data_IF_608836212497
#
_entry.id   IF_608836212497
#
_cell.length_a   1.000
_cell.length_b   1.000
_cell.length_c   1.000
_cell.angle_alpha   90.00
_cell.angle_beta   90.00
_cell.angle_gamma   90.00
#
_symmetry.space_group_name_H-M   'P 1'
#
loop_
_entity.id
_entity.type
_entity.pdbx_description
1 polymer ?
#
# COMPACT_ATOMS: atom_id res chain seq x y z
N UNK A 1 0.41 3.46 13.17
CA UNK A 1 -1.26 4.07 12.99
C UNK A 1 -1.75 5.52 12.48
N UNK A 2 -1.25 6.34 12.75
CA UNK A 2 -1.50 7.57 12.64
C UNK A 2 -1.13 8.06 11.06
N UNK A 3 0.10 7.79 10.91
CA UNK A 3 0.62 8.01 9.87
C UNK A 3 -0.06 6.85 8.20
N UNK A 4 -0.22 5.63 8.74
CA UNK A 4 -1.10 4.71 7.91
C UNK A 4 -2.16 4.81 7.73
N UNK A 5 -3.13 5.38 8.64
CA UNK A 5 -4.49 6.27 8.05
C UNK A 5 -4.31 6.96 7.09
N UNK A 6 -3.38 7.89 7.53
CA UNK A 6 -3.26 8.96 6.37
C UNK A 6 -3.22 8.81 5.40
N UNK A 7 -1.72 7.90 4.95
CA UNK A 7 -1.37 7.59 3.36
C UNK A 7 -2.56 6.42 3.10
N UNK A 8 -3.30 5.56 3.46
CA UNK A 8 -4.40 5.28 2.90
C UNK A 8 -5.89 6.29 2.26
N UNK A 9 -5.60 7.56 3.34
CA UNK A 9 -6.78 8.42 3.11
C UNK A 9 -6.68 9.10 2.01
N UNK A 10 -7.93 10.05 0.88
CA UNK A 10 -7.41 10.43 -0.30
C UNK A 10 -6.26 11.41 -0.46
N UNK A 11 -6.65 12.03 0.90
CA UNK A 11 -5.64 13.42 0.68
C UNK A 11 -4.26 12.77 1.10
N UNK A 12 -3.93 11.83 1.95
CA UNK A 12 -2.41 10.97 1.53
C UNK A 12 -2.06 10.70 0.46
N UNK A 13 -3.33 10.17 -0.26
CA UNK A 13 -2.92 9.21 -1.42
C UNK A 13 -2.62 10.56 -2.96
N UNK A 14 -3.47 11.33 -2.35
CA UNK A 14 -3.74 12.50 -3.51
C UNK A 14 -2.14 13.00 -3.54
N UNK A 15 -1.39 13.04 -1.81
CA UNK A 15 -0.43 14.38 -1.87
C UNK A 15 1.10 12.97 -2.08
N UNK A 16 0.67 11.84 -1.89
CA UNK A 16 2.05 10.89 -2.28
C UNK A 16 1.95 10.62 -3.81
N UNK A 17 0.85 10.85 -4.23
CA UNK A 17 1.47 10.33 -6.18
C UNK A 17 1.58 11.96 -6.40
N UNK A 18 1.01 13.18 -5.72
CA UNK A 18 1.84 14.59 -6.35
C UNK A 18 3.48 14.16 -5.99
N UNK A 19 4.00 13.75 -5.21
CA UNK A 19 5.34 13.75 -3.93
C UNK A 19 6.37 12.34 -5.51
N UNK A 20 5.53 11.46 -5.50
CA UNK A 20 6.21 10.24 -6.51
C UNK A 20 5.80 10.16 -7.78
N UNK A 21 4.86 10.73 -8.27
CA UNK A 21 4.67 10.73 -10.24
C UNK A 21 4.85 12.06 -10.47
N UNK A 22 4.26 13.09 -10.27
CA UNK A 22 4.01 14.40 -10.30
C UNK A 22 5.62 15.59 -10.04
N UNK A 23 6.26 15.11 -9.20
CA UNK A 23 7.67 15.36 -8.82
C UNK A 23 7.31 16.89 -8.05
N UNK A 24 6.19 17.01 -7.16
CA UNK A 24 6.02 17.92 -6.07
C UNK A 24 7.30 17.71 -5.24
N UNK A 25 7.50 18.63 -4.40
CA UNK A 25 8.38 18.89 -3.95
C UNK A 25 8.07 19.43 -1.98
N UNK A 26 8.25 18.55 -1.08
CA UNK A 26 7.89 18.81 0.37
C UNK A 26 8.60 19.60 0.77
N UNK A 27 9.97 19.83 0.29
CA UNK A 27 10.94 21.12 0.52
C UNK A 27 11.53 21.30 -0.50
N UNK A 28 13.10 21.95 -0.42
CA UNK A 28 13.42 22.65 -1.49
C UNK A 28 14.75 21.93 -1.88
N UNK A 29 15.32 21.32 -0.72
CA UNK A 29 16.03 20.24 -1.01
C UNK A 29 15.90 19.06 0.33
N UNK A 30 16.55 17.73 -0.31
CA UNK A 30 16.16 16.80 0.51
C UNK A 30 17.22 16.37 1.87
N UNK A 31 18.35 17.40 2.21
CA UNK A 31 18.43 17.65 3.62
C UNK A 31 17.25 18.61 4.66
N UNK A 32 16.14 19.41 3.48
CA UNK A 32 15.37 20.00 5.11
C UNK A 32 14.12 19.02 4.57
N UNK A 33 14.19 17.84 4.43
CA UNK A 33 12.93 17.14 4.80
C UNK A 33 12.70 16.29 6.67
N UNK A 34 11.86 17.15 6.84
CA UNK A 34 11.26 16.38 8.47
C UNK A 34 10.99 14.78 8.37
N UNK A 35 11.48 14.57 9.82
CA UNK A 35 11.50 12.73 9.81
C UNK A 35 10.09 12.94 9.42
N UNK A 36 8.93 13.36 9.88
CA UNK A 36 7.68 12.70 9.08
C UNK A 36 7.33 12.95 7.88
N UNK A 37 7.76 13.97 7.07
CA UNK A 37 7.54 14.02 5.62
C UNK A 37 9.12 12.62 5.17
N UNK A 38 9.63 12.21 5.46
CA UNK A 38 10.17 11.22 4.91
C UNK A 38 9.05 9.86 5.41
N UNK A 39 9.24 9.75 6.67
CA UNK A 39 8.24 8.79 7.19
C UNK A 39 6.71 8.57 6.22
N UNK A 40 6.08 9.58 5.95
CA UNK A 40 5.26 9.71 4.66
C UNK A 40 5.49 9.09 3.16
N UNK A 41 6.83 9.69 2.74
CA UNK A 41 6.97 9.20 1.38
C UNK A 41 7.54 7.62 1.41
N UNK A 42 8.07 7.09 2.71
CA UNK A 42 8.21 5.66 2.50
C UNK A 42 6.85 5.10 2.84
N UNK A 43 6.02 5.03 3.20
CA UNK A 43 4.65 4.75 3.80
C UNK A 43 3.77 4.98 2.59
N UNK A 44 3.63 6.12 1.79
CA UNK A 44 3.01 6.36 0.42
C UNK A 44 3.83 5.26 -0.65
N UNK A 45 5.31 5.05 -0.55
CA UNK A 45 5.69 4.14 -1.56
C UNK A 45 5.75 2.55 -1.44
N UNK A 46 5.26 2.28 -0.10
CA UNK A 46 5.18 1.14 0.03
C UNK A 46 3.35 0.41 -0.02
N UNK A 47 2.71 1.37 0.05
CA UNK A 47 1.35 1.29 -0.05
C UNK A 47 0.88 1.72 -1.60
N UNK A 48 1.41 2.20 -2.31
CA UNK A 48 1.36 2.00 -3.90
C UNK A 48 2.20 0.75 -4.34
N UNK A 49 3.19 0.14 -3.80
CA UNK A 49 3.68 -0.95 -4.17
C UNK A 49 2.79 -2.22 -4.08
N UNK A 50 2.06 -2.42 -2.75
CA UNK A 50 1.23 -3.31 -2.33
C UNK A 50 -0.05 -3.30 -3.01
N UNK A 51 -0.53 -1.98 -3.52
CA UNK A 51 -1.81 -2.25 -4.34
C UNK A 51 -1.66 -2.30 -5.93
N UNK A 52 -0.13 -2.00 -6.86
CA UNK A 52 0.51 -2.69 -7.93
C UNK A 52 0.21 -3.90 -8.02
N UNK A 53 0.93 -4.87 -6.70
CA UNK A 53 1.10 -5.75 -6.21
C UNK A 53 -0.37 -6.87 -6.34
N UNK A 54 -1.58 -6.03 -5.65
CA UNK A 54 -2.25 -6.44 -5.34
C UNK A 54 -3.78 -5.96 -7.24
N UNK A 55 -3.25 -5.55 -7.63
CA UNK A 55 -3.92 -4.97 -9.15
C UNK A 55 -3.71 -6.10 -10.17
N UNK A 56 -2.03 -6.35 -10.03
CA UNK A 56 -1.78 -7.55 -10.92
C UNK A 56 -2.16 -8.92 -10.69
N UNK A 57 -2.18 -9.05 -9.31
CA UNK A 57 -2.85 -10.53 -8.52
C UNK A 57 -4.24 -10.12 -9.48
N UNK A 58 -5.11 -9.64 -8.99
CA UNK A 58 -6.96 -9.57 -9.99
C UNK A 58 -6.84 -9.24 -11.56
N UNK A 59 -5.39 -9.59 -12.37
CA UNK A 59 -5.77 -9.92 -13.31
C UNK A 59 -6.03 -11.28 -14.45
N UNK A 60 -6.65 -11.09 -14.92
CA UNK A 60 -7.42 -12.05 -15.84
C UNK A 60 -6.60 -13.69 -16.12
N UNK A 61 -5.99 -14.82 -15.74
CA UNK A 61 -4.85 -15.35 -15.95
C UNK A 61 -3.96 -15.61 -15.33
N UNK A 62 -3.90 -15.06 -13.76
CA UNK A 62 -2.99 -15.53 -12.54
C UNK A 62 -3.50 -16.24 -11.69
N UNK A 63 -2.95 -17.65 -11.66
CA UNK A 63 -3.70 -18.47 -10.61
C UNK A 63 -2.86 -18.03 -9.24
N UNK A 64 -4.02 -17.60 -8.30
CA UNK A 64 -3.58 -17.55 -7.03
C UNK A 64 -3.42 -18.82 -6.31
N UNK A 65 -2.28 -18.60 -5.23
CA UNK A 65 -2.21 -19.84 -4.48
C UNK A 65 -2.89 -19.59 -2.90
N UNK A 66 -4.07 -19.90 -2.91
CA UNK A 66 -4.74 -19.59 -1.04
C UNK A 66 -4.58 -20.30 -0.52
N UNK A 67 -3.59 -20.54 0.74
CA UNK A 67 -3.72 -21.13 1.79
C UNK A 67 -4.93 -21.03 2.80
N UNK A 68 -5.70 -22.02 2.61
CA UNK A 68 -7.07 -21.94 3.30
C UNK A 68 -6.44 -22.79 4.84
N UNK A 69 -6.22 -22.57 5.76
CA UNK A 69 -5.22 -23.08 6.89
C UNK A 69 -6.69 -23.48 7.84
N UNK A 70 -8.44 -23.41 7.67
CA UNK A 70 -9.41 -23.83 8.35
C UNK A 70 -10.05 -24.90 7.28
N UNK A 71 -9.68 -25.95 6.48
CA UNK A 71 -10.37 -27.08 6.06
C UNK A 71 -10.29 -28.20 7.17
N UNK A 72 -11.35 -27.51 8.53
CA UNK A 72 -10.90 -28.57 9.59
C UNK A 72 -12.41 -29.73 8.68
N UNK A 73 -11.98 -31.07 8.80
CA UNK A 73 -13.15 -31.92 8.39
C UNK A 73 -13.51 -32.25 9.62
N UNK A 74 -15.10 -31.84 9.20
CA UNK A 74 -16.39 -31.97 9.97
C UNK A 74 -17.07 -33.35 9.06
N UNK A 75 -16.26 -34.49 9.17
CA UNK A 75 -17.20 -35.67 8.14
C UNK A 75 -18.83 -35.72 8.78
N UNK A 76 -19.19 -36.25 7.47
CA UNK A 76 -20.57 -36.84 7.60
C UNK A 76 -20.73 -38.00 7.96
N UNK A 77 -21.86 -37.77 9.14
CA UNK A 77 -23.02 -38.88 9.43
C UNK A 77 -24.13 -38.71 9.28
N UNK A 78 -24.77 -39.11 8.67
CA UNK A 78 -26.48 -38.77 8.40
C UNK A 78 -27.07 -40.02 9.21
#
# INVERSE_FOLDING_TARGET
MELERFVESPEGQELGALCLDYGYRLADSPADLTRPQIDFLMAALVSRMEKIVLARSQEAGVTKLVFADDLDDEESTG
#
